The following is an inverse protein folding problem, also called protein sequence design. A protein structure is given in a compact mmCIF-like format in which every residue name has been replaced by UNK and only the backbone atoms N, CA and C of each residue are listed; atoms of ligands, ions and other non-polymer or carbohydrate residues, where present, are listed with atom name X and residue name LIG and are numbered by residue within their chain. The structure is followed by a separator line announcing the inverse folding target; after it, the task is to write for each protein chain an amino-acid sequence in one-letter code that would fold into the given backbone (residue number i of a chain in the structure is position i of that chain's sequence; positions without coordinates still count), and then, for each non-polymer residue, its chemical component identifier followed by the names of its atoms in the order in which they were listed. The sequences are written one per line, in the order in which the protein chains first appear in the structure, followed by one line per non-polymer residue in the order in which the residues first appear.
data_IF_864156980901
#
_entry.id   IF_864156980901
#
_cell.length_a   1.000
_cell.length_b   1.000
_cell.length_c   1.000
_cell.angle_alpha   90.00
_cell.angle_beta   90.00
_cell.angle_gamma   90.00
#
_symmetry.space_group_name_H-M   'P 1'
#
loop_
_entity.id
_entity.type
_entity.pdbx_description
1 polymer ?
#
# COMPACT_ATOMS: atom_id res chain seq x y z
N UNK A 1 6.11 -18.66 0.44
CA UNK A 1 7.13 -18.45 1.27
C UNK A 1 6.97 -19.75 2.27
N UNK A 2 8.40 -20.24 2.80
CA UNK A 2 8.12 -21.17 3.62
C UNK A 2 7.76 -20.97 4.85
N UNK A 3 6.81 -21.80 5.70
CA UNK A 3 6.18 -21.47 6.51
C UNK A 3 7.19 -21.45 7.69
N UNK A 4 7.91 -20.36 8.60
CA UNK A 4 8.74 -20.38 9.51
C UNK A 4 10.11 -19.98 9.27
N UNK A 5 10.07 -18.78 8.27
CA UNK A 5 11.53 -17.88 7.86
C UNK A 5 11.43 -16.91 9.56
N UNK A 6 12.18 -16.89 9.92
CA UNK A 6 12.14 -15.81 11.44
C UNK A 6 11.95 -14.07 10.91
N UNK A 7 11.29 -14.02 11.67
CA UNK A 7 10.75 -12.66 10.73
C UNK A 7 10.05 -11.37 12.05
N UNK A 8 10.32 -10.30 12.08
CA UNK A 8 9.71 -8.97 13.34
C UNK A 8 10.80 -8.73 13.81
N UNK A 9 10.15 -7.65 14.68
CA UNK A 9 11.15 -6.39 14.91
C UNK A 9 12.49 -7.15 15.59
N UNK A 10 12.45 -7.80 16.66
CA UNK A 10 13.45 -8.36 17.47
C UNK A 10 14.41 -8.87 16.63
N UNK A 11 13.81 -10.37 15.26
CA UNK A 11 14.88 -10.75 14.46
C UNK A 11 15.64 -9.73 13.39
N UNK A 12 14.67 -8.91 12.81
CA UNK A 12 15.52 -7.92 12.26
C UNK A 12 16.57 -6.87 13.19
N UNK A 13 16.49 -6.68 14.01
CA UNK A 13 17.28 -5.91 15.15
C UNK A 13 18.88 -7.00 15.04
N UNK A 14 18.44 -8.27 15.09
CA UNK A 14 19.61 -9.12 15.37
C UNK A 14 20.98 -9.21 14.29
N UNK A 15 22.16 -9.74 14.87
CA UNK A 15 23.20 -9.62 14.03
C UNK A 15 23.26 -11.03 13.16
N UNK A 16 22.68 -11.77 13.19
CA UNK A 16 22.50 -12.91 12.74
C UNK A 16 21.43 -12.91 11.42
N UNK A 17 20.49 -12.09 11.53
CA UNK A 17 19.51 -11.77 10.27
C UNK A 17 20.50 -10.90 9.18
N UNK A 18 21.10 -9.81 9.77
CA UNK A 18 21.43 -8.83 8.70
C UNK A 18 22.57 -9.19 8.32
N UNK A 19 23.30 -10.28 9.35
CA UNK A 19 24.80 -11.09 8.06
C UNK A 19 24.46 -11.44 6.72
N UNK A 20 22.99 -12.56 7.51
CA UNK A 20 22.52 -12.83 6.05
C UNK A 20 21.95 -12.05 4.83
N UNK A 21 21.67 -11.14 5.34
CA UNK A 21 20.43 -9.99 4.61
C UNK A 21 21.50 -9.15 3.52
N UNK A 22 23.01 -9.11 4.59
CA UNK A 22 23.82 -8.49 3.51
C UNK A 22 24.49 -9.61 2.43
N UNK A 23 24.95 -10.78 2.92
CA UNK A 23 25.68 -11.77 1.98
C UNK A 23 24.12 -11.74 0.69
N UNK A 24 23.29 -11.83 1.39
CA UNK A 24 21.90 -11.88 -0.07
C UNK A 24 22.12 -10.87 -1.08
N UNK A 25 22.81 -9.56 -0.18
CA UNK A 25 22.48 -8.20 -1.40
C UNK A 25 23.83 -8.19 -2.30
N UNK A 26 25.05 -9.06 -1.42
CA UNK A 26 26.74 -8.68 -1.81
C UNK A 26 26.34 -9.70 -2.90
N UNK A 27 25.41 -11.13 -2.95
CA UNK A 27 25.43 -12.17 -4.02
C UNK A 27 24.25 -11.31 -5.23
N UNK A 28 23.28 -10.28 -5.01
CA UNK A 28 22.76 -9.91 -5.47
C UNK A 28 23.29 -8.67 -6.30
N UNK A 29 24.26 -8.28 -5.83
CA UNK A 29 25.14 -6.91 -6.49
C UNK A 29 25.86 -7.41 -7.44
N UNK A 30 26.68 -8.30 -6.99
CA UNK A 30 27.77 -9.58 -7.94
C UNK A 30 27.30 -9.92 -9.01
N UNK A 31 25.63 -10.76 -9.15
CA UNK A 31 25.50 -11.13 -10.15
C UNK A 31 24.64 -9.47 -10.92
N UNK A 32 24.78 -8.51 -10.66
CA UNK A 32 24.10 -7.25 -11.06
C UNK A 32 25.51 -6.66 -12.22
N UNK A 33 26.50 -7.43 -11.86
CA UNK A 33 27.62 -6.22 -11.90
C UNK A 33 28.02 -5.35 -11.33
N UNK A 34 27.83 -5.26 -10.28
CA UNK A 34 27.84 -4.51 -9.20
C UNK A 34 28.13 -4.48 -7.51
N UNK A 35 28.92 -3.77 -6.81
CA UNK A 35 29.47 -4.20 -5.73
C UNK A 35 29.56 -3.25 -4.02
N UNK A 36 29.02 -3.41 -3.02
CA UNK A 36 29.22 -3.11 -1.79
C UNK A 36 30.13 -2.39 -1.63
N UNK A 37 30.17 -0.44 -1.47
CA UNK A 37 31.43 -0.03 -0.80
C UNK A 37 31.56 0.60 0.53
N UNK A 38 30.25 -0.30 1.04
CA UNK A 38 30.30 0.27 2.80
C UNK A 38 29.61 -0.77 3.78
N UNK A 39 29.49 -0.69 4.70
CA UNK A 39 28.52 -1.39 5.37
C UNK A 39 26.83 -1.54 5.15
N UNK A 40 26.01 -2.50 5.19
CA UNK A 40 24.50 -2.47 4.94
C UNK A 40 23.85 -2.23 6.22
N UNK A 41 23.45 -0.48 6.25
CA UNK A 41 22.62 -0.36 7.57
C UNK A 41 21.09 -0.10 7.84
N UNK A 42 20.77 -0.91 9.16
CA UNK A 42 19.33 -0.87 9.33
C UNK A 42 19.12 0.78 9.47
N UNK A 43 18.25 0.86 8.42
CA UNK A 43 17.63 2.42 8.15
C UNK A 43 16.19 2.13 8.87
N UNK A 44 15.16 1.60 8.72
CA UNK A 44 14.19 1.29 9.52
C UNK A 44 13.25 0.30 9.76
N UNK A 45 13.25 0.06 10.47
CA UNK A 45 12.45 -1.57 11.13
C UNK A 45 10.29 -1.11 12.04
N UNK A 46 9.64 -2.10 11.35
CA UNK A 46 8.54 -2.04 11.94
C UNK A 46 8.23 -3.45 12.18
N UNK A 47 6.75 -3.64 12.73
CA UNK A 47 6.11 -4.78 13.02
C UNK A 47 5.86 -5.76 11.39
N UNK A 48 6.03 -4.72 9.89
CA UNK A 48 5.97 -5.11 8.60
C UNK A 48 7.25 -5.30 8.08
N UNK A 49 8.07 -4.69 7.94
CA UNK A 49 9.54 -4.42 7.55
C UNK A 49 10.39 -4.16 8.00
N UNK A 50 11.62 -4.52 7.60
CA UNK A 50 12.82 -3.79 7.97
C UNK A 50 13.68 -3.67 6.23
N UNK A 51 13.83 -2.16 6.62
CA UNK A 51 14.97 -1.83 5.58
C UNK A 51 16.42 -1.48 5.70
N UNK A 52 16.93 -2.20 4.44
CA UNK A 52 18.71 -2.05 4.97
C UNK A 52 19.12 -0.83 3.52
N UNK A 53 19.92 0.53 3.99
CA UNK A 53 20.59 1.39 3.24
C UNK A 53 21.73 0.73 2.96
N UNK A 54 22.41 0.66 1.76
CA UNK A 54 23.44 -0.17 1.26
C UNK A 54 24.01 0.40 0.03
N UNK A 55 25.22 1.15 0.59
CA UNK A 55 26.04 2.15 -0.49
C UNK A 55 27.03 1.39 -1.62
N UNK A 56 26.81 1.50 -2.68
CA UNK A 56 27.66 1.00 -4.08
C UNK A 56 28.33 1.99 -4.59
N UNK A 57 29.04 1.72 -5.67
CA UNK A 57 29.94 2.30 -6.52
C UNK A 57 29.12 3.72 -7.25
N UNK A 58 27.71 3.35 -7.78
CA UNK A 58 26.92 3.84 -8.21
C UNK A 58 25.60 4.93 -7.51
N UNK A 59 25.92 4.61 -6.08
CA UNK A 59 25.24 5.22 -5.48
C UNK A 59 24.62 4.61 -4.03
N UNK A 60 23.61 4.56 -3.87
CA UNK A 60 22.46 3.76 -3.12
C UNK A 60 21.81 2.70 -3.10
N UNK A 61 21.54 1.67 -2.71
CA UNK A 61 20.46 0.60 -2.93
C UNK A 61 19.80 0.43 -1.73
N UNK A 62 18.41 -0.30 -1.59
CA UNK A 62 17.80 -0.38 -0.43
C UNK A 62 17.10 -1.64 -1.03
N UNK A 63 17.74 -2.61 0.24
CA UNK A 63 17.24 -4.20 0.65
C UNK A 63 15.55 -3.83 1.50
N UNK A 64 14.60 -4.41 0.93
CA UNK A 64 13.54 -4.80 2.30
C UNK A 64 13.06 -5.78 2.25
N UNK A 65 12.90 -6.19 3.65
CA UNK A 65 12.27 -7.91 4.03
C UNK A 65 10.76 -7.66 4.41
N UNK A 66 10.11 -8.12 3.78
CA UNK A 66 8.58 -8.00 4.11
C UNK A 66 8.15 -9.23 5.38
N UNK A 67 7.29 -8.68 6.14
CA UNK A 67 6.63 -10.04 7.45
C UNK A 67 5.42 -10.65 6.20
N UNK A 68 5.51 -11.80 6.86
CA UNK A 68 4.91 -13.01 5.83
C UNK A 68 3.08 -11.96 5.52
N UNK A 69 2.24 -11.24 6.52
CA UNK A 69 1.42 -10.53 5.79
C UNK A 69 1.07 -9.53 5.02
N UNK A 70 2.45 -8.99 4.47
CA UNK A 70 3.21 -8.03 3.05
C UNK A 70 3.86 -8.61 2.12
N UNK A 71 4.24 -9.81 2.27
CA UNK A 71 5.18 -11.05 1.67
C UNK A 71 4.48 -10.82 -0.03
N UNK A 72 3.26 -10.17 -0.15
CA UNK A 72 2.75 -10.29 -1.35
C UNK A 72 3.43 -9.45 -2.36
N UNK A 73 4.00 -8.20 -1.73
CA UNK A 73 4.81 -7.03 -2.25
C UNK A 73 5.78 -7.86 -3.37
N UNK A 74 6.81 -8.82 -2.83
CA UNK A 74 7.60 -9.31 -3.57
C UNK A 74 7.54 -9.70 -4.97
N UNK A 75 6.40 -10.74 -5.27
CA UNK A 75 5.81 -11.17 -6.42
C UNK A 75 5.30 -10.22 -7.26
N UNK A 76 4.24 -8.94 -6.34
CA UNK A 76 3.47 -8.62 -7.48
C UNK A 76 4.52 -7.34 -8.06
N UNK A 77 5.55 -6.95 -7.28
CA UNK A 77 6.61 -6.16 -8.58
C UNK A 77 6.93 -6.61 -9.36
N UNK A 78 6.66 -8.04 -10.12
CA UNK A 78 7.15 -8.26 -11.14
C UNK A 78 5.95 -8.77 -11.85
N UNK A 79 4.53 -8.27 -11.13
CA UNK A 79 3.90 -7.80 -12.43
C UNK A 79 3.93 -6.03 -12.75
N UNK A 80 4.08 -5.58 -11.62
CA UNK A 80 4.54 -4.37 -12.12
C UNK A 80 5.67 -3.76 -12.65
N UNK A 81 6.73 -4.11 -12.66
CA UNK A 81 7.73 -3.82 -13.18
C UNK A 81 7.71 -4.21 -14.93
N UNK A 82 6.98 -5.22 -15.36
CA UNK A 82 6.59 -5.62 -16.79
C UNK A 82 5.39 -4.79 -17.09
N UNK A 83 4.02 -4.26 -16.71
CA UNK A 83 3.49 -4.13 -16.88
C UNK A 83 3.55 -2.39 -17.38
N UNK A 84 4.37 -1.82 -15.88
CA UNK A 84 4.47 -0.36 -15.84
C UNK A 84 5.78 -0.14 -15.44
N UNK A 85 7.05 -0.57 -16.22
CA UNK A 85 8.22 -0.19 -15.64
C UNK A 85 8.39 1.14 -15.43
N UNK A 86 8.11 2.19 -16.14
CA UNK A 86 8.48 3.51 -16.21
C UNK A 86 7.62 4.11 -14.83
N UNK A 87 6.79 3.16 -13.90
CA UNK A 87 6.06 3.62 -12.89
C UNK A 87 6.43 3.38 -11.56
N UNK A 88 6.82 2.72 -11.52
CA UNK A 88 7.63 1.39 -10.49
C UNK A 88 9.26 1.27 -10.64
N UNK A 89 9.78 1.28 -9.31
CA UNK A 89 11.08 0.79 -9.40
C UNK A 89 11.11 -0.38 -9.55
N UNK A 90 12.24 -1.11 -10.74
CA UNK A 90 12.30 -2.19 -11.01
C UNK A 90 13.50 -2.58 -10.16
N UNK A 91 13.10 -3.65 -9.61
CA UNK A 91 14.25 -4.33 -8.70
C UNK A 91 15.43 -5.23 -9.22
N UNK A 92 16.29 -4.87 -8.71
CA UNK A 92 17.48 -5.18 -9.00
C UNK A 92 17.67 -6.41 -8.72
N UNK A 93 16.80 -7.20 -7.32
CA UNK A 93 16.80 -9.01 -7.34
C UNK A 93 15.33 -8.91 -5.97
N UNK A 94 14.90 -9.93 -6.21
CA UNK A 94 13.67 -10.83 -5.62
C UNK A 94 13.81 -11.89 -5.08
N UNK A 95 13.51 -12.00 -4.13
CA UNK A 95 13.66 -13.65 -3.48
C UNK A 95 11.92 -13.62 -2.37
N UNK A 96 11.27 -14.42 -3.59
CA UNK A 96 9.80 -14.24 -3.09
C UNK A 96 9.77 -15.22 -1.73
N UNK A 97 10.64 -16.12 -1.74
CA UNK A 97 10.63 -17.77 -0.68
C UNK A 97 11.18 -16.50 0.71
N UNK A 98 11.92 -15.32 1.14
CA UNK A 98 12.15 -14.61 2.09
C UNK A 98 11.18 -13.47 2.09
N UNK A 99 10.72 -13.59 1.60
CA UNK A 99 9.62 -11.74 1.06
C UNK A 99 10.81 -10.63 0.87
N UNK A 100 12.26 -11.02 0.54
CA UNK A 100 13.07 -9.80 0.04
C UNK A 100 13.11 -9.14 -1.21
N UNK A 101 13.53 -7.67 -0.95
CA UNK A 101 13.45 -7.14 -2.40
C UNK A 101 14.94 -6.15 -2.34
N UNK A 102 15.67 -6.05 -3.47
CA UNK A 102 16.80 -5.49 -3.85
C UNK A 102 16.17 -4.53 -4.45
N UNK A 103 16.09 -2.92 -4.06
CA UNK A 103 15.60 -1.99 -5.44
C UNK A 103 16.75 -0.74 -5.34
N UNK A 104 17.00 -0.30 -6.93
CA UNK A 104 17.50 1.22 -6.44
C UNK A 104 17.21 1.76 -6.13
N UNK A 105 18.07 2.98 -5.80
CA UNK A 105 17.60 4.19 -5.46
C UNK A 105 16.61 4.71 -6.54
N UNK A 106 15.38 5.29 -6.14
CA UNK A 106 14.46 6.03 -6.75
C UNK A 106 15.04 7.40 -6.70
N UNK A 107 15.29 7.99 -6.17
CA UNK A 107 15.98 9.77 -5.75
C UNK A 107 14.86 9.92 -4.66
N UNK A 108 15.05 11.46 -4.36
CA UNK A 108 14.02 12.40 -3.05
C UNK A 108 12.47 11.93 -3.10
N UNK A 109 11.74 11.49 -3.05
CA UNK A 109 10.53 11.78 -2.96
C UNK A 109 9.84 12.87 -2.85
N UNK A 110 8.15 13.07 -3.50
CA UNK A 110 8.12 14.28 -4.03
C UNK A 110 8.08 15.11 -2.55
N UNK A 111 7.77 14.89 -0.88
CA UNK A 111 7.93 15.11 -0.26
C UNK A 111 9.04 15.81 0.46
N UNK A 112 9.86 16.01 -0.45
CA UNK A 112 11.26 16.71 0.05
C UNK A 112 11.64 17.24 -1.07
N UNK A 113 11.18 17.56 -1.80
CA UNK A 113 11.12 18.20 -3.29
C UNK A 113 10.01 19.69 -3.24
N UNK A 114 9.53 19.88 -2.44
CA UNK A 114 8.49 20.92 -1.84
C UNK A 114 7.89 21.44 -1.14
N UNK A 115 8.31 22.77 -1.00
CA UNK A 115 7.16 23.05 0.61
C UNK A 115 5.92 23.02 1.03
N UNK A 116 5.31 21.95 -0.31
CA UNK A 116 3.76 22.00 -0.56
C UNK A 116 3.40 21.14 -1.05
N UNK A 117 4.14 20.19 -0.91
CA UNK A 117 4.18 18.48 -1.58
C UNK A 117 2.62 17.73 -1.62
N UNK A 118 1.54 17.97 -1.14
CA UNK A 118 0.62 17.97 -1.50
C UNK A 118 -0.11 18.93 -2.59
N UNK A 119 0.01 20.08 -2.66
CA UNK A 119 -0.03 20.87 -3.98
C UNK A 119 0.51 20.00 -5.08
N UNK A 120 1.46 19.56 -5.07
CA UNK A 120 2.48 18.58 -6.29
C UNK A 120 2.17 17.38 -6.97
N UNK A 121 0.79 16.64 -6.18
CA UNK A 121 0.21 15.52 -5.98
C UNK A 121 -0.79 15.50 -7.79
N UNK A 122 -0.97 16.24 -7.70
CA UNK A 122 -2.23 16.39 -8.99
C UNK A 122 -1.43 15.47 -10.09
N UNK A 123 0.03 15.58 -10.97
CA UNK A 123 0.29 15.10 -11.90
C UNK A 123 0.60 13.76 -11.18
N UNK A 124 0.93 13.36 -10.24
CA UNK A 124 0.99 11.83 -9.98
C UNK A 124 0.05 10.94 -9.62
N UNK A 125 -1.18 11.73 -9.19
CA UNK A 125 -2.68 11.27 -9.07
C UNK A 125 -2.94 10.81 -10.66
N UNK A 126 -2.79 11.34 -12.07
CA UNK A 126 -3.09 11.51 -12.94
C UNK A 126 -2.19 10.50 -13.19
N UNK A 127 -0.52 10.50 -13.26
CA UNK A 127 -0.18 8.86 -13.15
C UNK A 127 -0.68 7.87 -12.81
N UNK A 128 -0.66 7.41 -11.50
CA UNK A 128 -1.42 6.80 -11.36
C UNK A 128 -2.95 6.08 -11.64
N UNK A 129 -3.45 6.86 -12.10
CA UNK A 129 -4.87 6.47 -12.40
C UNK A 129 -4.48 5.71 -14.04
N UNK A 130 -3.46 6.41 -14.63
CA UNK A 130 -3.11 5.80 -16.07
C UNK A 130 -2.46 4.42 -15.41
N UNK A 131 -1.34 4.35 -14.40
CA UNK A 131 -0.67 2.66 -13.88
C UNK A 131 -2.23 1.64 -13.44
N UNK A 132 -3.18 2.44 -13.18
CA UNK A 132 -4.61 1.52 -13.22
C UNK A 132 -5.01 1.29 -14.38
N UNK A 133 -5.10 2.05 -15.22
CA UNK A 133 -5.62 1.41 -16.59
C UNK A 133 -4.63 0.72 -17.09
N UNK A 134 -3.01 0.54 -17.46
CA UNK A 134 -2.50 -0.14 -17.92
C UNK A 134 -2.68 -2.11 -16.89
N UNK A 135 -2.93 -1.85 -15.76
CA UNK A 135 -3.07 -2.91 -14.67
C UNK A 135 -4.63 -3.69 -14.94
N UNK A 136 -5.74 -3.55 -16.04
CA UNK A 136 -7.02 -3.33 -16.25
C UNK A 136 -6.87 -5.26 -16.61
N UNK A 137 -6.10 -5.31 -17.33
CA UNK A 137 -5.94 -6.76 -17.95
C UNK A 137 -5.44 -7.76 -16.85
N UNK A 138 -4.68 -7.11 -15.67
CA UNK A 138 -3.87 -8.38 -15.18
C UNK A 138 -4.19 -8.60 -13.53
N UNK A 139 -5.38 -8.18 -13.19
CA UNK A 139 -6.16 -8.52 -11.81
C UNK A 139 -5.78 -9.90 -11.62
N UNK A 140 -6.32 -10.89 -12.09
CA UNK A 140 -5.57 -12.23 -12.30
C UNK A 140 -4.42 -12.57 -11.61
N UNK A 141 -3.28 -12.03 -12.13
CA UNK A 141 -1.93 -11.95 -11.40
C UNK A 141 -1.64 -11.74 -10.38
N UNK A 142 -2.43 -10.25 -9.90
CA UNK A 142 -2.15 -9.70 -8.85
C UNK A 142 -2.75 -10.55 -7.61
N UNK A 143 -4.21 -11.15 -7.98
CA UNK A 143 -4.75 -11.87 -6.83
C UNK A 143 -3.44 -13.25 -6.62
N UNK A 144 -3.10 -14.16 -7.66
CA UNK A 144 -2.00 -14.79 -7.84
C UNK A 144 -1.12 -14.52 -6.54
N UNK A 145 -0.62 -13.58 -6.80
CA UNK A 145 0.52 -13.00 -6.11
C UNK A 145 0.21 -12.66 -4.72
N UNK A 146 -0.99 -12.74 -4.11
CA UNK A 146 -1.22 -12.51 -3.09
C UNK A 146 -2.13 -11.61 -2.63
N UNK A 147 -1.97 -10.61 -3.78
CA UNK A 147 -2.74 -9.16 -3.10
C UNK A 147 -3.89 -8.93 -2.65
N UNK A 148 -4.25 -8.82 -1.28
CA UNK A 148 -5.75 -8.70 -0.87
C UNK A 148 -7.15 -8.24 -1.77
N UNK A 149 -7.43 -9.18 -1.36
CA UNK A 149 -8.91 -8.59 -2.22
C UNK A 149 -9.77 -7.87 -1.69
N UNK A 150 -10.05 -6.53 -1.80
CA UNK A 150 -10.81 -5.55 -1.57
C UNK A 150 -11.68 -5.03 -2.69
N UNK A 151 -12.14 -5.77 -3.76
CA UNK A 151 -12.98 -5.11 -4.50
C UNK A 151 -14.55 -5.02 -3.69
N UNK A 152 -15.21 -4.44 -4.50
CA UNK A 152 -16.43 -3.92 -4.62
C UNK A 152 -17.56 -5.47 -3.82
N UNK A 153 -17.19 -6.64 -4.48
CA UNK A 153 -18.12 -7.76 -4.48
C UNK A 153 -17.81 -8.47 -3.08
N UNK A 154 -16.61 -8.52 -2.48
CA UNK A 154 -15.83 -8.87 -1.43
C UNK A 154 -16.26 -7.95 -0.06
N UNK A 155 -16.03 -6.74 -0.19
CA UNK A 155 -16.36 -5.64 0.52
C UNK A 155 -17.34 -5.81 1.84
N UNK A 156 -18.98 -6.81 1.76
CA UNK A 156 -19.64 -7.03 2.75
C UNK A 156 -18.87 -8.11 3.93
N UNK A 157 -18.40 -9.24 3.29
CA UNK A 157 -17.19 -9.84 3.74
C UNK A 157 -16.07 -9.46 4.36
N UNK A 158 -15.19 -8.48 4.28
CA UNK A 158 -14.27 -7.60 4.53
C UNK A 158 -14.73 -6.84 5.54
N UNK A 159 -15.81 -5.93 5.53
CA UNK A 159 -16.58 -4.96 6.65
C UNK A 159 -16.54 -6.36 7.81
N UNK A 160 -17.58 -7.37 7.64
CA UNK A 160 -17.45 -8.47 9.41
C UNK A 160 -16.17 -9.13 9.62
N UNK A 161 -15.27 -9.17 8.99
CA UNK A 161 -14.06 -9.24 9.09
C UNK A 161 -13.42 -8.32 10.21
N UNK A 162 -13.05 -7.03 9.37
CA UNK A 162 -12.93 -5.83 9.95
C UNK A 162 -13.72 -5.09 11.62
N UNK A 163 -14.70 -5.79 11.49
CA UNK A 163 -16.03 -5.20 12.90
C UNK A 163 -15.16 -6.28 13.73
N UNK A 164 -14.87 -7.72 13.71
CA UNK A 164 -14.25 -8.93 14.35
C UNK A 164 -13.18 -8.20 15.45
N UNK A 165 -11.96 -7.51 14.45
CA UNK A 165 -10.64 -6.85 14.88
C UNK A 165 -11.46 -5.38 15.69
N UNK A 166 -11.83 -4.86 15.58
CA UNK A 166 -12.55 -3.55 15.97
C UNK A 166 -12.76 -4.05 17.29
N UNK A 167 -13.94 -4.84 17.88
CA UNK A 167 -14.27 -5.69 18.71
C UNK A 167 -13.26 -5.89 19.81
N UNK A 168 -12.19 -6.70 19.27
CA UNK A 168 -11.27 -6.57 20.42
C UNK A 168 -10.10 -5.86 20.92
N UNK A 169 -10.32 -4.34 20.07
CA UNK A 169 -9.72 -3.47 20.20
C UNK A 169 -9.99 -2.66 22.01
N UNK A 170 -8.41 -2.20 22.45
CA UNK A 170 -9.06 -1.80 23.56
C UNK A 170 -10.00 -0.82 24.23
N UNK A 171 -10.35 0.01 22.93
CA UNK A 171 -10.46 1.04 23.32
C UNK A 171 -12.29 0.96 22.64
N UNK A 172 -12.44 -0.21 22.14
CA UNK A 172 -14.05 -0.74 21.79
C UNK A 172 -15.19 -0.80 23.00
N UNK A 173 -15.93 0.53 22.92
CA UNK A 173 -16.78 0.56 23.59
C UNK A 173 -18.14 0.56 22.81
N UNK A 174 -19.47 -0.01 23.56
CA UNK A 174 -20.60 -0.52 23.29
C UNK A 174 -21.18 0.58 21.84
N UNK A 175 -21.42 1.56 22.41
CA UNK A 175 -21.92 2.44 21.27
C UNK A 175 -21.13 2.39 20.33
N UNK A 176 -19.72 2.41 20.07
CA UNK A 176 -18.72 2.69 19.04
C UNK A 176 -19.33 1.49 17.90
N UNK A 177 -18.97 0.43 19.05
CA UNK A 177 -19.90 -1.12 18.06
C UNK A 177 -20.92 -0.96 17.49
N UNK A 178 -21.58 -0.76 18.23
CA UNK A 178 -22.74 -0.51 18.01
C UNK A 178 -23.57 0.48 16.86
N UNK A 179 -22.47 1.88 16.33
CA UNK A 179 -22.61 2.46 15.52
C UNK A 179 -21.89 2.18 14.49
N UNK A 180 -20.58 1.10 14.23
CA UNK A 180 -19.99 0.61 13.02
C UNK A 180 -20.78 -0.58 12.57
N UNK A 181 -21.63 -1.23 13.75
CA UNK A 181 -22.53 -2.28 12.99
C UNK A 181 -23.60 -2.48 12.70
N UNK A 182 -24.08 -0.91 12.84
CA UNK A 182 -25.57 -0.36 11.92
C UNK A 182 -24.81 -0.10 10.46
N UNK A 183 -23.69 0.40 10.21
CA UNK A 183 -23.25 0.07 8.54
C UNK A 183 -23.39 -1.11 7.78
N UNK A 184 -23.73 -2.16 8.39
CA UNK A 184 -23.69 -3.47 7.50
C UNK A 184 -24.80 -3.07 6.05
N UNK A 185 -25.91 -2.80 6.44
CA UNK A 185 -26.72 -2.97 5.02
C UNK A 185 -26.34 -1.43 4.62
N UNK A 186 -25.34 -0.03 5.07
CA UNK A 186 -25.05 0.80 3.96
C UNK A 186 -23.79 0.23 3.15
N UNK A 187 -22.89 -0.54 4.28
CA UNK A 187 -21.52 -1.00 3.30
C UNK A 187 -22.24 -1.95 2.21
N UNK A 188 -23.02 -2.68 1.93
CA UNK A 188 -23.50 -3.89 1.22
C UNK A 188 -24.56 -2.97 0.01
N UNK A 189 -25.10 -1.88 0.32
CA UNK A 189 -25.86 -0.94 -0.79
C UNK A 189 -24.46 -0.57 -1.78
N UNK A 190 -23.55 0.46 -0.71
CA UNK A 190 -22.34 0.99 -1.76
C UNK A 190 -21.28 -0.48 -2.54
N UNK A 191 -21.32 -1.87 -1.97
CA UNK A 191 -20.60 -2.35 -2.58
C UNK A 191 -21.73 -3.14 -3.83
N UNK A 192 -22.72 -2.89 -3.75
CA UNK A 192 -23.88 -3.45 -5.18
C UNK A 192 -23.62 -2.13 -6.00
N UNK A 193 -23.27 -0.96 -5.11
CA UNK A 193 -23.34 0.26 -6.65
C UNK A 193 -22.04 0.59 -6.90
N UNK A 194 -20.85 0.18 -6.39
CA UNK A 194 -19.44 0.12 -7.27
C UNK A 194 -19.36 -1.27 -7.94
N UNK A 195 -20.04 -2.22 -7.48
CA UNK A 195 -19.62 -3.74 -8.56
C UNK A 195 -20.81 -3.21 -10.04
N UNK A 196 -21.26 -2.38 -10.09
CA UNK A 196 -22.18 -1.93 -11.18
C UNK A 196 -21.48 -0.60 -11.78
N UNK A 197 -20.38 -0.07 -11.69
CA UNK A 197 -19.55 0.83 -11.67
C UNK A 197 -19.05 0.16 -13.44
N UNK A 198 -19.08 0.79 -14.04
CA UNK A 198 -18.51 1.34 -15.65
C UNK A 198 -16.77 1.03 -15.47
N UNK A 199 -16.15 1.24 -14.17
CA UNK A 199 -14.86 1.37 -13.81
C UNK A 199 -14.23 0.03 -13.59
N UNK A 200 -13.35 -0.82 -14.03
CA UNK A 200 -13.19 -2.03 -13.47
C UNK A 200 -12.30 -2.34 -12.39
N UNK A 201 -12.15 -2.96 -11.93
CA UNK A 201 -11.18 -3.40 -10.68
C UNK A 201 -9.70 -3.08 -10.86
N UNK A 202 -8.97 -2.66 -9.78
CA UNK A 202 -7.30 -2.29 -10.01
C UNK A 202 -6.92 -2.25 -9.06
N UNK A 203 -5.81 -2.05 -9.10
CA UNK A 203 -4.13 -1.88 -7.78
C UNK A 203 -4.93 -0.09 -6.72
N UNK A 204 -5.54 -0.67 -5.92
CA UNK A 204 -5.28 0.40 -4.51
C UNK A 204 -3.93 0.17 -4.37
N UNK A 205 -3.22 1.39 -3.95
CA UNK A 205 -1.90 1.65 -3.49
C UNK A 205 -2.05 1.64 -1.78
N UNK A 206 -3.00 2.12 -1.35
CA UNK A 206 -3.82 1.93 0.19
C UNK A 206 -2.89 3.30 1.20
N UNK A 207 -1.89 3.30 0.39
CA UNK A 207 -0.92 4.30 1.28
C UNK A 207 -0.42 5.54 0.27
N UNK A 208 -1.11 6.07 -1.04
CA UNK A 208 -0.46 6.96 -1.60
C UNK A 208 -0.59 8.62 -1.43
N UNK A 209 0.59 8.82 -0.75
CA UNK A 209 1.09 10.29 -0.31
C UNK A 209 2.31 10.74 -0.60
N UNK A 210 2.51 11.66 -0.47
CA UNK A 210 4.19 12.37 -1.14
C UNK A 210 5.29 11.84 -0.29
N UNK A 211 5.05 10.88 0.08
CA UNK A 211 6.60 10.51 0.72
C UNK A 211 6.94 9.25 -0.23
N UNK A 212 5.58 8.76 -0.78
CA UNK A 212 5.23 7.18 -1.61
C UNK A 212 5.42 7.70 -3.35
N UNK A 213 5.82 8.72 -3.44
CA UNK A 213 6.04 9.44 -5.05
C UNK A 213 7.11 9.67 -4.99
N UNK A 214 7.72 9.36 -5.96
CA UNK A 214 9.12 9.51 -5.96
C UNK A 214 9.51 10.26 -7.62
N UNK A 215 10.38 10.76 -7.86
CA UNK A 215 10.67 10.77 -9.35
C UNK A 215 11.27 12.61 -9.78
N UNK A 216 11.90 12.61 -10.61
CA UNK A 216 12.62 13.95 -11.51
C UNK A 216 12.90 14.00 -12.50
N UNK A 217 11.87 14.01 -13.75
CA UNK A 217 11.80 14.73 -15.01
C UNK A 217 11.53 13.07 -15.96
N UNK A 218 11.61 12.36 -15.70
CA UNK A 218 10.66 10.98 -16.45
C UNK A 218 9.37 10.76 -16.01
N UNK A 219 9.34 11.34 -15.06
CA UNK A 219 7.87 11.18 -14.52
C UNK A 219 7.26 10.73 -12.96
N UNK A 220 6.53 10.46 -12.14
CA UNK A 220 6.71 10.21 -11.05
C UNK A 220 6.73 8.13 -11.05
N UNK A 221 7.44 7.67 -9.85
CA UNK A 221 7.40 6.43 -10.03
C UNK A 221 6.56 6.41 -8.46
N UNK A 222 5.86 4.91 -8.23
CA UNK A 222 5.36 5.05 -7.26
C UNK A 222 6.46 3.68 -6.32
N UNK A 223 6.40 3.48 -4.90
CA UNK A 223 6.67 2.26 -4.55
C UNK A 223 6.44 2.34 -2.66
N UNK A 224 6.57 1.51 -2.49
CA UNK A 224 6.22 1.23 -0.80
C UNK A 224 5.09 0.47 -0.94
N UNK A 225 4.77 -1.01 -1.80
CA UNK A 225 3.48 -1.42 -1.82
C UNK A 225 2.68 -2.37 -0.92
N UNK A 226 3.37 -2.34 -0.12
CA UNK A 226 2.82 -3.11 1.43
C UNK A 226 1.73 -3.09 1.63
N UNK A 227 1.37 -1.85 1.39
CA UNK A 227 -0.35 -2.01 2.03
C UNK A 227 -1.38 -1.94 0.97
N UNK A 228 -0.90 -2.45 -0.38
CA UNK A 228 -1.63 -2.09 -1.10
C UNK A 228 -2.62 -3.50 -1.62
N UNK A 229 -4.05 -3.12 -1.87
CA UNK A 229 -5.02 -3.96 -2.06
C UNK A 229 -5.57 -4.13 -3.85
N UNK A 230 -6.04 -5.09 -4.21
CA UNK A 230 -7.13 -5.17 -4.99
C UNK A 230 -8.04 -4.36 -4.94
N UNK A 231 -9.04 -2.91 -5.42
CA UNK A 231 -10.26 -2.49 -4.87
C UNK A 231 -10.89 -2.24 -6.19
N UNK A 232 -11.62 -1.10 -6.05
CA UNK A 232 -12.25 -0.16 -7.62
C UNK A 232 -10.89 0.91 -6.84
N UNK A 233 -11.00 1.06 -8.75
CA UNK A 233 -9.71 2.36 -8.65
C UNK A 233 -9.45 3.55 -7.99
N UNK A 234 -11.19 3.81 -7.24
CA UNK A 234 -11.08 5.32 -7.12
C UNK A 234 -10.43 5.22 -5.25
N UNK A 235 -10.62 3.78 -4.92
CA UNK A 235 -9.94 3.45 -3.29
C UNK A 235 -8.79 4.12 -2.79
N UNK A 236 -8.00 4.45 -3.60
CA UNK A 236 -6.90 4.85 -3.74
C UNK A 236 -6.59 6.86 -3.76
N UNK A 237 -7.68 7.09 -3.92
CA UNK A 237 -8.52 8.06 -2.90
C UNK A 237 -8.52 8.82 -1.73
N UNK A 238 -8.27 7.66 -1.16
CA UNK A 238 -8.94 8.21 0.48
C UNK A 238 -7.68 9.13 0.93
N UNK A 239 -6.37 8.43 0.98
CA UNK A 239 -4.96 9.22 1.74
C UNK A 239 -4.95 10.45 0.83
N UNK A 240 -4.68 10.58 -0.74
CA UNK A 240 -4.29 12.00 -0.97
C UNK A 240 -5.49 13.10 -0.57
N UNK A 241 -6.77 12.71 -0.96
CA UNK A 241 -7.65 13.62 -0.69
C UNK A 241 -8.27 14.19 0.85
N UNK A 242 -7.92 12.76 1.99
CA UNK A 242 -7.63 13.31 3.25
C UNK A 242 -6.54 13.92 3.67
N UNK A 243 -5.25 14.05 2.84
CA UNK A 243 -4.15 15.02 3.09
C UNK A 243 -4.03 16.40 2.17
N UNK A 244 -4.83 16.71 1.49
CA UNK A 244 -5.09 17.59 0.50
C UNK A 244 -5.93 18.86 1.14
N UNK A 245 -5.83 19.63 1.40
CA UNK A 245 -6.89 20.70 1.65
C UNK A 245 -7.33 21.13 1.49
N UNK A 246 -8.45 21.80 1.47
CA UNK A 246 -10.00 21.91 0.50
C UNK A 246 -10.21 22.42 -0.55
N UNK A 247 -8.40 23.42 -0.85
CA UNK A 247 -8.31 24.35 -1.92
C UNK A 247 -8.14 23.04 -3.10
N UNK A 248 -7.40 22.21 -2.73
CA UNK A 248 -6.70 21.04 -3.65
C UNK A 248 -7.61 20.17 -3.91
N UNK A 249 -8.26 19.54 -3.47
CA UNK A 249 -9.51 18.62 -3.48
C UNK A 249 -10.24 18.37 -5.02
N UNK A 250 -10.34 19.86 -5.45
CA UNK A 250 -10.86 19.73 -6.80
C UNK A 250 -9.74 19.52 -8.02
N UNK A 251 -8.84 20.05 -7.76
CA UNK A 251 -7.67 19.93 -9.05
C UNK A 251 -6.83 18.01 -8.47
N UNK A 252 -7.09 18.14 -7.07
CA UNK A 252 -6.60 16.74 -7.39
C UNK A 252 -7.57 15.58 -8.08
N UNK A 253 -8.48 15.61 -7.77
CA UNK A 253 -9.80 14.65 -8.17
C UNK A 253 -9.58 14.89 -9.85
N UNK A 254 -9.66 15.89 -10.21
CA UNK A 254 -9.76 15.85 -11.83
C UNK A 254 -8.72 15.75 -12.12
N UNK A 255 -7.72 15.98 -11.97
CA UNK A 255 -6.78 15.74 -12.54
C UNK A 255 -6.19 13.65 -12.75
N UNK A 256 -6.53 13.08 -11.39
CA UNK A 256 -6.71 11.60 -11.43
C UNK A 256 -8.32 11.03 -12.27
N UNK A 257 -9.31 12.03 -12.12
CA UNK A 257 -10.53 11.21 -12.92
C UNK A 257 -10.59 11.37 -14.32
N UNK A 258 -9.44 12.25 -14.79
CA UNK A 258 -9.41 12.00 -16.42
C UNK A 258 -8.74 11.22 -17.00
N UNK A 259 -7.84 9.78 -16.28
CA UNK A 259 -7.96 8.73 -17.02
C UNK A 259 -8.63 7.49 -17.19
N UNK A 260 -9.82 7.78 -16.49
CA UNK A 260 -11.25 7.43 -16.70
C UNK A 260 -12.72 8.00 -17.27
N UNK A 261 -11.93 9.06 -17.63
CA UNK A 261 -12.82 10.18 -18.39
C UNK A 261 -14.07 8.98 -19.98
N UNK A 262 -13.11 8.34 -20.37
CA UNK A 262 -13.59 7.44 -21.40
C UNK A 262 -14.90 6.52 -20.99
N UNK A 263 -14.95 6.19 -19.62
CA UNK A 263 -15.84 5.00 -19.48
C UNK A 263 -17.35 5.80 -18.73
N UNK A 264 -17.16 6.75 -18.45
CA UNK A 264 -18.15 7.00 -17.87
C UNK A 264 -18.38 8.77 -18.03
N UNK A 265 -19.58 9.42 -17.65
CA UNK A 265 -19.72 11.22 -17.51
C UNK A 265 -19.38 11.50 -16.09
N UNK A 266 -18.51 12.57 -16.15
CA UNK A 266 -17.87 13.06 -14.81
C UNK A 266 -18.70 13.29 -13.41
N UNK A 267 -19.86 13.66 -13.75
CA UNK A 267 -20.82 13.31 -12.53
C UNK A 267 -20.80 11.60 -12.07
N UNK A 268 -21.04 10.71 -12.76
CA UNK A 268 -20.85 9.01 -12.40
C UNK A 268 -19.50 9.07 -11.72
N UNK A 269 -18.18 9.67 -12.26
CA UNK A 269 -17.59 9.28 -12.00
C UNK A 269 -17.07 9.32 -10.52
N UNK A 270 -17.49 10.90 -9.82
CA UNK A 270 -17.57 11.69 -8.90
C UNK A 270 -18.23 11.08 -7.95
N UNK A 271 -19.70 10.60 -8.30
CA UNK A 271 -20.35 9.30 -7.13
C UNK A 271 -19.84 8.37 -6.59
N UNK A 272 -18.93 7.85 -7.84
CA UNK A 272 -18.21 5.94 -7.68
C UNK A 272 -17.44 6.81 -6.51
N UNK A 273 -16.54 7.93 -6.74
CA UNK A 273 -15.54 8.12 -6.08
C UNK A 273 -15.61 8.38 -4.72
N UNK A 274 -16.75 8.98 -4.28
CA UNK A 274 -17.49 9.49 -2.99
C UNK A 274 -17.52 8.31 -2.27
N UNK A 275 -18.28 7.21 -3.33
CA UNK A 275 -18.36 5.65 -2.63
C UNK A 275 -17.11 4.56 -2.17
N UNK A 276 -16.42 4.81 -3.08
CA UNK A 276 -15.00 3.92 -3.47
C UNK A 276 -14.55 4.36 -2.04
N UNK A 277 -14.04 6.18 -1.47
CA UNK A 277 -13.55 6.11 -0.44
C UNK A 277 -14.12 6.10 1.09
N UNK A 278 -15.80 5.57 0.82
CA UNK A 278 -16.16 5.04 2.18
C UNK A 278 -15.76 3.99 2.25
N UNK A 279 -15.95 2.99 1.56
CA UNK A 279 -14.82 1.68 0.99
C UNK A 279 -14.00 1.42 1.38
N UNK A 280 -12.93 2.16 1.35
CA UNK A 280 -11.58 2.15 1.43
C UNK A 280 -11.07 2.43 2.66
N UNK A 281 -12.26 2.90 3.57
CA UNK A 281 -11.77 2.78 5.10
C UNK A 281 -11.89 1.47 5.55
N UNK A 282 -12.56 0.41 4.75
CA UNK A 282 -12.48 -0.90 5.83
C UNK A 282 -11.48 -1.31 5.07
N UNK A 283 -10.73 -1.50 3.92
CA UNK A 283 -9.82 -1.79 3.55
C UNK A 283 -8.62 -1.75 4.00
N UNK A 284 -8.84 -0.10 4.63
CA UNK A 284 -7.67 0.11 5.51
C UNK A 284 -7.16 0.01 6.72
N UNK A 285 -8.51 -0.60 7.52
CA UNK A 285 -8.30 -1.07 8.44
C UNK A 285 -8.35 -2.31 8.65
N UNK A 286 -8.33 -2.81 8.11
CA UNK A 286 -7.75 -4.41 7.20
C UNK A 286 -5.95 -4.20 6.83
N UNK A 287 -6.07 -3.37 6.69
CA UNK A 287 -4.52 -3.23 6.20
C UNK A 287 -3.66 -2.67 7.25
N UNK A 288 -4.42 -1.87 8.63
CA UNK A 288 -3.93 -1.85 9.69
C UNK A 288 -3.30 -3.47 11.12
N UNK A 289 -5.37 -4.20 10.70
CA UNK A 289 -4.58 -5.79 11.06
C UNK A 289 -3.63 -6.23 10.46
N UNK A 290 -3.74 -6.69 9.26
CA UNK A 290 -2.43 -7.57 8.17
C UNK A 290 -1.09 -6.76 9.01
N UNK A 291 -0.75 -5.18 9.09
CA UNK A 291 0.80 -4.70 9.22
C UNK A 291 1.14 -5.22 10.63
N UNK A 292 0.08 -5.27 11.91
CA UNK A 292 0.45 -5.51 13.04
C UNK A 292 -0.20 -6.89 13.39
N UNK A 293 -0.56 -7.57 12.65
CA UNK A 293 -0.70 -9.08 12.93
C UNK A 293 0.65 -10.13 13.37
N UNK A 294 1.51 -9.62 12.90
CA UNK A 294 2.77 -10.66 12.96
C UNK A 294 3.68 -10.01 14.50
N UNK A 295 3.33 -9.18 15.05
CA UNK A 295 3.57 -9.12 16.11
C UNK A 295 2.89 -9.20 16.79
N UNK A 296 1.96 -9.48 16.94
CA UNK A 296 0.67 -9.85 17.75
C UNK A 296 1.00 -11.17 17.82
N UNK A 297 0.93 -12.27 16.79
CA UNK A 297 1.76 -13.66 16.87
C UNK A 297 2.84 -13.68 17.29
N UNK A 298 3.56 -12.87 17.39
CA UNK A 298 5.14 -13.31 18.10
C UNK A 298 5.07 -12.96 19.61
N UNK A 299 3.56 -12.33 20.03
CA UNK A 299 3.70 -11.50 21.13
C UNK A 299 4.76 -10.58 21.15
N UNK A 300 4.86 -9.63 20.30
CA UNK A 300 6.22 -8.29 20.19
C UNK A 300 5.08 -7.07 20.65
N UNK A 301 5.76 -6.34 21.51
CA UNK A 301 4.43 -4.67 21.62
C UNK A 301 4.65 -4.12 20.64
N UNK A 302 3.08 -4.19 20.28
CA UNK A 302 2.33 -2.82 19.79
C UNK A 302 2.54 -1.57 20.04
N UNK A 303 3.00 -1.05 19.51
CA UNK A 303 2.87 0.61 19.79
C UNK A 303 1.41 1.15 20.42
N UNK A 304 1.08 1.88 21.24
CA UNK A 304 0.05 2.16 21.94
C UNK A 304 -1.29 2.86 20.73
N UNK A 305 -0.51 3.78 19.98
CA UNK A 305 -0.73 4.85 18.95
C UNK A 305 -1.74 3.61 17.70
N UNK A 306 -1.61 2.20 17.86
CA UNK A 306 -1.86 1.26 16.61
C UNK A 306 -2.79 0.05 17.18
N UNK A 307 -2.82 0.70 18.58
CA UNK A 307 -3.85 -0.36 19.32
C UNK A 307 -5.23 -0.85 19.17
N UNK A 308 -5.62 0.43 18.84
CA UNK A 308 -7.20 0.71 18.56
C UNK A 308 -7.23 1.11 16.95
N UNK A 309 -6.13 1.53 16.23
CA UNK A 309 -6.39 1.67 14.75
C UNK A 309 -7.41 1.08 13.16
N UNK A 310 -7.83 -0.50 14.02
CA UNK A 310 -8.82 -0.55 13.35
C UNK A 310 -9.93 0.04 13.44
N UNK A 311 -10.30 0.30 14.70
CA UNK A 311 -11.32 0.66 15.31
C UNK A 311 -11.92 2.22 14.69
N UNK A 312 -10.51 2.92 14.93
CA UNK A 312 -10.48 4.62 14.99
C UNK A 312 -10.71 4.62 13.10
N UNK A 313 -10.03 3.53 12.67
CA UNK A 313 -10.43 3.91 10.99
C UNK A 313 -11.48 3.41 10.57
N UNK A 314 -12.47 2.54 11.21
CA UNK A 314 -14.00 1.91 11.11
C UNK A 314 -14.59 3.83 11.43
N UNK A 315 -14.63 3.97 13.02
CA UNK A 315 -15.33 5.23 12.70
C UNK A 315 -15.11 6.58 12.33
N UNK A 316 -14.23 6.39 11.25
CA UNK A 316 -14.14 7.62 10.27
C UNK A 316 -14.89 7.46 9.33
N UNK A 317 -15.69 6.09 9.07
CA UNK A 317 -16.33 5.93 7.91
C UNK A 317 -17.26 6.99 7.87
N UNK A 318 -17.67 7.52 7.07
CA UNK A 318 -19.05 9.06 6.75
C UNK A 318 -20.11 8.11 7.01
N UNK A 319 -21.81 8.68 8.04
CA UNK A 319 -22.73 8.14 7.59
C UNK A 319 -23.03 8.22 6.58
N UNK A 320 -24.34 7.50 6.28
CA UNK A 320 -24.93 7.39 5.07
C UNK A 320 -25.90 8.52 4.19
#
# INVERSE_FOLDING_TARGET
MRSGEPHGVAVWKGEEWRAQATAWVDDALAAAGSERTGPAVLHRVHPWSAVLRVPTGDGTVWMKASAPTTAFEVPMYSVLARVAPERTLIPIAADPERAWLLLPDGGPPLAERSDEPTAGMAPALAAYGRLQRDLEGHIGELLAAGVPDMRPEAMPERFEEALLHAVEAPAAGDDAIAWIAALREPVAEWAAELAASPVPPSLDHSDLHPFNVLGDGDGPRFFDWGDSSLAHPFAVMLVPLDMAGPEHRDEASDAYLAAFADLAPRERLLADLDIARRLARIARALTWERALRSSREQGEPVEERFESAVLETLLEIPPP
#
